data_IF_677821167664
#
_entry.id   IF_677821167664
#
_cell.length_a   1.000
_cell.length_b   1.000
_cell.length_c   1.000
_cell.angle_alpha   90.00
_cell.angle_beta   90.00
_cell.angle_gamma   90.00
#
_symmetry.space_group_name_H-M   'P 1'
#
loop_
_entity.id
_entity.type
_entity.pdbx_description
1 polymer ?
#
# COMPACT_ATOMS: atom_id res chain seq x y z
N UNK A 1 51.41 12.61 57.48
CA UNK A 1 49.78 12.35 57.26
C UNK A 1 49.85 12.11 55.66
N UNK A 2 48.96 10.95 55.76
CA UNK A 2 48.11 10.86 54.25
C UNK A 2 47.16 11.43 53.69
N UNK A 3 47.00 11.85 52.92
CA UNK A 3 45.68 12.72 52.25
C UNK A 3 45.44 11.86 51.21
N UNK A 4 44.45 11.08 50.58
CA UNK A 4 44.20 10.06 49.52
C UNK A 4 43.26 11.55 48.97
N UNK A 5 43.69 11.88 47.79
CA UNK A 5 42.51 12.76 46.85
C UNK A 5 41.50 11.26 46.25
N UNK A 6 40.13 11.69 46.42
CA UNK A 6 38.89 10.87 45.88
C UNK A 6 38.72 11.22 44.38
N UNK A 7 39.04 10.35 43.55
CA UNK A 7 39.07 10.16 41.78
C UNK A 7 37.21 10.15 41.69
N UNK A 8 37.02 10.94 41.39
CA UNK A 8 35.39 10.93 40.70
C UNK A 8 35.08 11.03 39.70
N UNK A 9 34.84 9.64 38.91
CA UNK A 9 34.67 9.52 37.79
C UNK A 9 32.98 9.76 37.24
N UNK A 10 33.29 10.67 36.73
CA UNK A 10 31.93 11.30 36.04
C UNK A 10 31.67 9.70 34.59
N UNK A 11 30.31 9.33 35.18
CA UNK A 11 29.75 8.51 34.60
C UNK A 11 29.11 9.20 33.32
N UNK A 12 29.00 9.52 32.39
CA UNK A 12 28.32 9.98 30.96
C UNK A 12 27.76 9.17 30.71
N UNK A 13 26.25 8.76 30.93
CA UNK A 13 25.17 7.80 30.25
C UNK A 13 24.70 8.30 29.15
N UNK A 14 25.73 8.58 27.77
CA UNK A 14 25.07 9.28 26.65
C UNK A 14 24.16 8.03 26.92
N UNK A 15 22.81 9.12 26.97
CA UNK A 15 21.44 8.31 26.29
C UNK A 15 21.53 8.69 24.69
N UNK A 16 21.53 7.25 24.42
CA UNK A 16 21.22 6.92 22.38
C UNK A 16 19.74 6.97 22.55
N UNK A 17 19.11 8.24 22.40
CA UNK A 17 18.12 8.51 21.62
C UNK A 17 18.06 7.98 20.42
N UNK A 18 17.38 6.48 20.16
CA UNK A 18 17.24 6.17 19.09
C UNK A 18 15.92 7.03 18.33
N UNK A 19 17.01 8.22 17.48
CA UNK A 19 16.28 8.91 16.89
C UNK A 19 15.19 7.52 15.35
N UNK A 20 13.90 7.75 15.53
CA UNK A 20 13.35 7.02 15.12
C UNK A 20 13.45 7.10 13.80
N UNK A 21 12.89 6.17 12.61
CA UNK A 21 13.47 6.64 11.38
C UNK A 21 12.22 7.06 10.90
N UNK A 22 12.07 8.43 10.37
CA UNK A 22 11.60 9.61 10.17
C UNK A 22 11.22 9.01 8.65
N UNK A 23 9.88 8.83 8.87
CA UNK A 23 9.19 8.38 6.92
C UNK A 23 8.60 9.34 6.50
N UNK A 24 8.82 10.01 5.30
CA UNK A 24 8.35 10.82 4.67
C UNK A 24 7.81 10.18 3.57
N UNK A 25 6.12 9.93 3.67
CA UNK A 25 5.41 9.14 2.85
C UNK A 25 4.88 8.00 3.30
N UNK A 26 4.08 6.91 2.83
CA UNK A 26 3.55 5.66 2.99
C UNK A 26 4.50 4.48 2.34
N UNK A 27 4.91 4.65 1.28
CA UNK A 27 5.78 4.39 0.06
C UNK A 27 7.32 4.07 0.88
N UNK A 28 7.19 5.32 1.01
CA UNK A 28 9.14 5.37 2.05
C UNK A 28 9.11 4.24 3.34
N UNK A 29 7.79 4.03 4.20
CA UNK A 29 7.81 3.50 5.24
C UNK A 29 7.31 1.92 4.74
N UNK A 30 6.91 1.71 3.49
CA UNK A 30 6.26 0.40 2.82
C UNK A 30 7.77 -0.80 2.19
N UNK A 31 8.45 0.69 2.03
CA UNK A 31 9.84 0.02 1.00
C UNK A 31 11.07 -0.73 2.37
N UNK A 32 10.52 -0.01 3.56
CA UNK A 32 11.48 -0.64 4.67
C UNK A 32 10.65 -1.95 5.03
N UNK A 33 9.77 -2.59 4.85
CA UNK A 33 9.52 -4.33 5.09
C UNK A 33 9.75 -5.26 4.22
N UNK A 34 10.25 -6.17 5.19
CA UNK A 34 10.75 -7.44 4.07
C UNK A 34 9.27 -7.65 3.91
N UNK A 35 9.61 -9.00 2.84
CA UNK A 35 8.97 -9.61 1.68
C UNK A 35 7.70 -8.71 0.95
N UNK A 36 7.97 -7.56 0.48
CA UNK A 36 7.29 -7.05 -0.86
C UNK A 36 7.16 -7.78 -2.06
N UNK A 37 5.81 -7.84 -2.28
CA UNK A 37 5.51 -8.15 -3.47
C UNK A 37 6.23 -7.44 -4.73
N UNK A 38 6.01 -6.03 -4.57
CA UNK A 38 6.49 -5.35 -5.89
C UNK A 38 7.10 -4.17 -5.21
N UNK A 39 7.82 -3.76 -5.98
CA UNK A 39 9.31 -2.86 -5.38
C UNK A 39 8.70 -1.37 -6.74
N UNK A 40 8.74 -0.47 -6.47
CA UNK A 40 8.56 1.00 -7.29
C UNK A 40 9.23 1.12 -8.56
N UNK A 41 10.26 0.10 -9.26
CA UNK A 41 10.77 -0.25 -10.11
C UNK A 41 9.51 -1.41 -10.92
N UNK A 42 8.52 -2.05 -10.26
CA UNK A 42 7.78 -2.99 -11.30
C UNK A 42 6.54 -2.28 -11.51
N UNK A 43 6.41 -0.75 -11.16
CA UNK A 43 5.53 0.24 -11.42
C UNK A 43 5.15 0.52 -13.13
N UNK A 44 4.23 0.67 -13.98
CA UNK A 44 4.14 1.19 -14.88
C UNK A 44 2.67 2.10 -15.22
N UNK A 45 2.68 3.52 -15.87
CA UNK A 45 1.82 4.10 -16.48
C UNK A 45 0.89 3.23 -17.73
N UNK A 46 -0.60 3.42 -17.04
CA UNK A 46 -1.88 3.18 -18.26
C UNK A 46 -1.53 4.37 -19.11
N UNK A 47 -1.40 3.92 -20.38
CA UNK A 47 -1.39 5.01 -21.71
C UNK A 47 -2.89 5.26 -22.47
N UNK A 48 -3.38 5.88 -22.69
CA UNK A 48 -4.79 6.37 -22.64
C UNK A 48 -4.68 6.23 -24.41
N UNK A 49 -6.13 5.11 -25.19
CA UNK A 49 -6.11 4.73 -26.42
C UNK A 49 -7.95 4.58 -26.75
N UNK A 50 -8.34 5.09 -27.99
CA UNK A 50 -9.53 5.25 -27.87
C UNK A 50 -9.29 4.30 -29.28
N UNK A 51 -10.37 3.30 -29.71
CA UNK A 51 -10.87 2.72 -30.60
C UNK A 51 -12.16 3.18 -31.09
N UNK A 52 -12.13 3.59 -32.53
CA UNK A 52 -13.21 3.79 -33.05
C UNK A 52 -13.93 2.32 -33.76
N UNK A 53 -14.90 3.12 -33.81
CA UNK A 53 -16.37 3.96 -33.66
C UNK A 53 -16.39 3.53 -32.19
N UNK A 54 -15.90 3.01 -30.91
CA UNK A 54 -16.55 3.15 -29.95
C UNK A 54 -15.65 4.26 -29.32
N UNK A 55 -16.35 5.26 -28.79
CA UNK A 55 -15.48 6.29 -27.91
C UNK A 55 -14.82 6.12 -27.02
N UNK A 56 -15.02 5.02 -25.98
CA UNK A 56 -14.67 4.38 -24.55
C UNK A 56 -13.05 4.59 -25.19
N UNK A 57 -13.12 5.33 -23.93
CA UNK A 57 -11.38 5.45 -23.60
C UNK A 57 -11.09 4.30 -22.87
N UNK A 58 -9.78 3.62 -23.71
CA UNK A 58 -8.98 2.47 -22.69
C UNK A 58 -7.87 2.80 -22.56
N UNK A 59 -7.58 2.47 -21.23
CA UNK A 59 -6.14 2.62 -21.00
C UNK A 59 -5.29 1.39 -20.71
N UNK A 60 -4.06 1.55 -20.85
CA UNK A 60 -2.94 -0.11 -21.55
C UNK A 60 -1.91 0.30 -21.44
N UNK A 61 -1.38 -0.78 -21.13
CA UNK A 61 0.32 -0.83 -21.08
C UNK A 61 0.94 -2.39 -22.07
N UNK A 62 1.57 -2.41 -23.03
CA UNK A 62 2.30 -3.44 -23.01
C UNK A 62 3.68 -3.59 -22.86
N UNK A 63 4.01 -4.31 -22.59
CA UNK A 63 5.89 -4.77 -22.32
C UNK A 63 6.48 -5.94 -21.62
N UNK A 64 7.08 -6.51 -21.82
CA UNK A 64 8.24 -7.45 -21.42
C UNK A 64 8.58 -7.50 -19.74
N UNK A 65 8.07 -8.23 -19.15
CA UNK A 65 8.00 -8.78 -17.64
C UNK A 65 8.92 -9.76 -17.56
N UNK A 66 10.12 -10.06 -16.93
CA UNK A 66 10.98 -11.52 -16.69
C UNK A 66 10.44 -12.13 -17.88
N UNK A 67 10.99 -11.38 -19.04
CA UNK A 67 11.18 -12.07 -20.66
C UNK A 67 9.69 -12.00 -21.16
N UNK A 68 8.90 -12.55 -20.19
CA UNK A 68 7.48 -12.99 -21.24
C UNK A 68 6.38 -11.49 -21.35
N UNK A 69 5.84 -11.69 -22.18
CA UNK A 69 5.14 -10.35 -23.16
C UNK A 69 4.23 -10.30 -22.36
N UNK A 70 3.35 -9.20 -21.88
CA UNK A 70 2.67 -8.23 -20.94
C UNK A 70 1.47 -7.61 -21.53
N UNK A 71 0.27 -7.90 -21.66
CA UNK A 71 -0.89 -6.68 -21.77
C UNK A 71 -1.67 -6.72 -21.12
N UNK A 72 -1.53 -5.27 -20.83
CA UNK A 72 -2.98 -4.78 -19.68
C UNK A 72 -3.52 -3.73 -19.94
N UNK A 73 -5.03 -3.88 -19.63
CA UNK A 73 -5.91 -2.39 -20.16
C UNK A 73 -7.24 -2.86 -19.07
N UNK A 74 -7.85 -1.46 -18.95
CA UNK A 74 -8.70 -1.04 -18.10
C UNK A 74 -9.16 -0.13 -18.83
N UNK A 75 -11.23 -0.73 -18.86
CA UNK A 75 -11.66 0.18 -19.55
C UNK A 75 -13.16 -0.14 -18.83
N UNK A 76 -14.00 1.00 -18.30
CA UNK A 76 -14.90 1.55 -17.59
C UNK A 76 -15.55 0.12 -16.22
N UNK A 77 -14.68 0.27 -15.50
CA UNK A 77 -14.53 -1.18 -14.68
C UNK A 77 -14.33 -2.93 -14.94
N UNK A 78 -14.01 -2.86 -16.36
CA UNK A 78 -13.25 -4.41 -17.05
C UNK A 78 -11.52 -3.39 -17.26
N UNK A 79 -10.88 -5.10 -16.06
CA UNK A 79 -9.33 -5.31 -16.73
C UNK A 79 -9.37 -6.52 -17.38
N UNK A 80 -8.64 -6.33 -18.68
CA UNK A 80 -8.11 -7.07 -19.03
C UNK A 80 -6.28 -7.55 -19.09
N UNK A 81 -5.99 -8.79 -18.95
CA UNK A 81 -4.45 -9.20 -18.69
C UNK A 81 -4.42 -10.09 -19.39
N UNK A 82 -3.29 -9.97 -20.75
CA UNK A 82 -3.38 -11.41 -21.45
C UNK A 82 -4.49 -11.27 -22.77
N UNK A 83 -5.49 -10.54 -22.64
CA UNK A 83 -7.13 -11.18 -23.21
C UNK A 83 -7.84 -11.77 -22.12
N UNK A 84 -7.63 -12.03 -20.89
CA UNK A 84 -8.62 -12.61 -19.23
C UNK A 84 -9.06 -11.52 -19.02
N UNK A 85 -10.21 -11.33 -19.28
CA UNK A 85 -11.03 -10.09 -18.37
C UNK A 85 -11.44 -10.49 -17.21
N UNK A 86 -11.28 -9.43 -16.25
CA UNK A 86 -12.13 -9.55 -14.75
C UNK A 86 -12.79 -8.22 -15.00
N UNK A 87 -14.06 -8.46 -14.10
CA UNK A 87 -14.91 -6.78 -13.70
C UNK A 87 -14.62 -6.78 -12.49
N UNK A 88 -13.76 -5.09 -12.13
CA UNK A 88 -13.82 -5.02 -10.86
C UNK A 88 -14.57 -5.00 -9.97
N UNK A 89 -16.21 -5.11 -10.23
CA UNK A 89 -17.29 -5.60 -9.02
C UNK A 89 -17.14 -7.52 -8.89
N UNK A 90 -16.48 -8.18 -9.57
CA UNK A 90 -15.88 -9.25 -8.61
C UNK A 90 -14.68 -9.84 -7.96
N UNK A 91 -14.17 -8.38 -7.75
CA UNK A 91 -12.99 -8.37 -6.64
C UNK A 91 -13.96 -8.87 -5.29
N UNK A 92 -13.07 -9.51 -4.08
CA UNK A 92 -13.40 -9.51 -3.06
C UNK A 92 -12.99 -8.37 -2.34
N UNK A 93 -13.80 -7.30 -1.67
CA UNK A 93 -13.28 -6.50 -1.16
C UNK A 93 -13.43 -6.65 0.35
N UNK A 94 -12.27 -5.98 0.50
CA UNK A 94 -11.78 -5.38 2.41
C UNK A 94 -13.19 -5.54 2.83
N UNK A 95 -13.43 -6.17 4.29
CA UNK A 95 -14.32 -5.20 5.21
C UNK A 95 -14.68 -3.78 4.95
N UNK A 96 -15.82 -3.49 4.59
CA UNK A 96 -16.02 -1.81 4.70
C UNK A 96 -15.41 -1.03 3.29
N UNK A 97 -15.20 -1.83 2.92
CA UNK A 97 -14.51 -1.54 1.19
C UNK A 97 -15.56 -1.58 0.25
N UNK A 98 -15.68 -0.67 -0.85
CA UNK A 98 -16.84 -0.79 -2.09
C UNK A 98 -15.88 -1.08 -2.80
N UNK A 99 -16.33 -1.27 -4.49
CA UNK A 99 -15.75 -1.80 -5.53
C UNK A 99 -16.69 -0.66 -6.21
N UNK A 100 -16.23 -0.07 -7.41
CA UNK A 100 -16.70 0.96 -8.13
C UNK A 100 -16.04 0.65 -9.66
N UNK A 101 -16.96 1.00 -10.47
CA UNK A 101 -16.46 0.92 -12.37
C UNK A 101 -15.41 2.36 -12.07
N UNK A 102 -15.45 3.51 -11.12
CA UNK A 102 -14.62 4.52 -11.36
C UNK A 102 -13.76 4.43 -10.53
N UNK A 103 -13.28 3.38 -9.86
CA UNK A 103 -11.57 3.19 -9.10
C UNK A 103 -10.91 3.19 -9.84
N UNK A 104 -10.75 2.61 -11.02
CA UNK A 104 -9.57 2.53 -11.97
C UNK A 104 -10.32 3.40 -13.25
N UNK A 105 -9.28 4.21 -13.59
CA UNK A 105 -9.23 4.94 -14.97
C UNK A 105 -8.18 5.81 -15.44
N UNK A 106 -7.67 7.17 -15.07
CA UNK A 106 -6.28 8.11 -15.84
C UNK A 106 -5.53 7.82 -15.16
N UNK A 107 -5.70 7.80 -13.83
CA UNK A 107 -4.65 7.49 -12.97
C UNK A 107 -4.19 6.09 -12.54
N UNK A 108 -4.75 4.96 -13.28
CA UNK A 108 -4.51 4.15 -12.83
C UNK A 108 -2.54 3.87 -12.84
N UNK A 109 -2.36 3.01 -12.17
CA UNK A 109 -0.97 2.37 -11.98
C UNK A 109 -1.24 1.00 -11.96
N UNK A 110 -0.23 0.11 -13.13
CA UNK A 110 0.07 -1.05 -13.01
C UNK A 110 1.55 -1.41 -12.20
N UNK A 111 1.35 -2.27 -11.13
CA UNK A 111 2.49 -3.25 -11.05
C UNK A 111 2.18 -4.88 -11.14
N UNK A 112 3.49 -5.02 -12.17
CA UNK A 112 3.48 -6.26 -12.26
C UNK A 112 4.67 -7.19 -11.95
N UNK A 113 3.97 -8.32 -11.73
CA UNK A 113 5.53 -9.52 -11.49
C UNK A 113 5.17 -11.09 -11.75
N UNK A 114 5.75 -11.76 -11.22
CA UNK A 114 5.50 -13.14 -11.95
C UNK A 114 3.79 -13.67 -11.89
N UNK A 115 3.94 -13.95 -10.50
CA UNK A 115 2.59 -14.02 -10.47
C UNK A 115 1.18 -13.21 -9.91
N UNK A 116 1.73 -12.16 -9.66
CA UNK A 116 0.94 -11.03 -9.42
C UNK A 116 0.53 -9.82 -10.38
N UNK A 117 -0.63 -8.96 -10.34
CA UNK A 117 -0.59 -8.20 -10.75
C UNK A 117 -1.36 -7.03 -9.71
N UNK A 118 -1.05 -6.12 -9.89
CA UNK A 118 -1.52 -5.02 -8.90
C UNK A 118 -2.09 -3.69 -9.91
N UNK A 119 -2.88 -3.34 -9.27
CA UNK A 119 -3.44 -2.03 -9.86
C UNK A 119 -3.64 -0.89 -8.60
N UNK A 120 -3.47 0.45 -8.75
CA UNK A 120 -3.65 1.15 -7.60
C UNK A 120 -4.04 2.51 -8.45
N UNK A 121 -4.95 3.26 -7.54
CA UNK A 121 -5.11 4.93 -8.68
C UNK A 121 -6.02 5.56 -7.52
N UNK A 122 -5.90 6.78 -7.65
CA UNK A 122 -6.68 7.70 -7.15
C UNK A 122 -7.67 8.40 -7.86
N UNK A 123 -8.90 8.59 -7.50
CA UNK A 123 -10.00 8.97 -7.84
C UNK A 123 -10.00 10.10 -8.67
N UNK A 124 -10.11 10.37 -9.72
CA UNK A 124 -9.61 11.48 -10.33
C UNK A 124 -10.60 13.00 -10.13
N UNK A 125 -11.30 12.51 -9.21
CA UNK A 125 -12.45 13.58 -8.64
C UNK A 125 -11.95 13.81 -7.21
N UNK A 126 -10.69 13.21 -6.96
CA UNK A 126 -10.13 12.99 -5.02
C UNK A 126 -10.22 14.08 -4.71
N UNK A 127 -10.39 15.20 -4.20
CA UNK A 127 -9.81 16.36 -3.30
C UNK A 127 -9.81 16.15 -1.61
N UNK A 128 -8.83 17.16 -1.03
CA UNK A 128 -8.91 17.15 0.28
C UNK A 128 -8.41 15.96 1.09
N UNK A 129 -9.03 15.34 1.78
CA UNK A 129 -8.90 14.09 2.07
C UNK A 129 -9.12 12.77 1.50
N UNK A 130 -9.85 13.09 0.30
CA UNK A 130 -10.08 11.78 -0.49
C UNK A 130 -8.88 11.28 -1.23
N UNK A 131 -7.80 12.68 -1.40
CA UNK A 131 -6.62 11.78 -2.43
C UNK A 131 -5.74 10.73 -1.05
N UNK A 132 -6.27 10.73 -0.12
CA UNK A 132 -5.48 9.63 0.69
C UNK A 132 -6.46 8.40 0.65
N UNK A 133 -7.00 8.17 -0.20
CA UNK A 133 -7.68 7.11 -0.34
C UNK A 133 -7.07 6.12 -1.35
N UNK A 134 -6.54 5.68 -1.75
CA UNK A 134 -6.22 4.97 -2.96
C UNK A 134 -7.01 3.66 -3.47
N UNK A 135 -7.52 3.46 -4.37
CA UNK A 135 -8.33 2.18 -4.71
C UNK A 135 -7.21 0.74 -5.10
N UNK A 136 -6.65 0.28 -4.45
CA UNK A 136 -6.14 -0.75 -4.58
C UNK A 136 -6.25 -1.92 -4.76
N UNK A 137 -6.35 -2.72 -5.87
CA UNK A 137 -6.54 -3.92 -6.42
C UNK A 137 -5.10 -4.89 -6.77
N UNK A 138 -5.32 -6.28 -6.25
CA UNK A 138 -4.42 -7.50 -6.00
C UNK A 138 -5.20 -8.27 -6.69
N UNK A 139 -4.71 -8.87 -7.64
CA UNK A 139 -5.06 -10.10 -8.39
C UNK A 139 -3.06 -11.53 -8.72
N UNK A 140 -4.14 -12.38 -7.96
CA UNK A 140 -3.07 -13.50 -7.45
C UNK A 140 -3.30 -14.32 -9.07
N UNK A 141 -2.81 -14.59 -9.61
CA UNK A 141 -2.43 -15.28 -10.68
C UNK A 141 -2.45 -17.12 -10.81
N UNK A 142 -1.57 -17.61 -9.20
CA UNK A 142 -1.10 -18.64 -9.11
C UNK A 142 -1.75 -19.09 -8.64
N UNK A 143 -3.23 -18.83 -8.01
CA UNK A 143 -4.70 -19.84 -7.93
C UNK A 143 -5.28 -20.25 -8.83
N UNK A 144 -6.02 -21.39 -8.43
CA UNK A 144 -7.18 -21.20 -9.49
C UNK A 144 -8.53 -21.84 -8.53
N UNK A 145 -9.62 -21.32 -8.75
CA UNK A 145 -9.47 -19.99 -9.81
C UNK A 145 -8.92 -18.75 -9.42
N UNK A 146 -8.66 -17.80 -10.38
CA UNK A 146 -7.91 -16.84 -9.91
C UNK A 146 -8.30 -15.99 -8.81
N UNK A 147 -7.69 -15.65 -7.72
CA UNK A 147 -7.79 -14.65 -6.43
C UNK A 147 -8.20 -13.40 -6.91
N UNK A 148 -9.11 -12.63 -6.53
CA UNK A 148 -8.90 -11.36 -6.98
C UNK A 148 -9.80 -10.24 -6.23
N UNK A 149 -8.76 -9.40 -5.26
CA UNK A 149 -8.80 -8.70 -3.91
C UNK A 149 -8.91 -7.11 -4.49
N UNK A 150 -9.89 -6.46 -3.51
CA UNK A 150 -10.09 -4.65 -3.32
C UNK A 150 -9.83 -4.88 -2.25
N UNK A 151 -8.47 -4.24 -1.24
CA UNK A 151 -7.55 -3.98 -0.67
C UNK A 151 -7.93 -2.55 0.08
N UNK A 152 -7.64 -2.45 1.83
CA UNK A 152 -8.29 -1.33 2.31
C UNK A 152 -7.53 -0.04 1.53
N UNK A 153 -8.23 1.53 1.49
CA UNK A 153 -8.06 2.61 0.77
C UNK A 153 -7.15 3.56 1.18
N UNK A 154 -6.80 3.44 2.65
CA UNK A 154 -6.60 4.74 3.09
C UNK A 154 -5.20 4.64 3.35
N UNK A 155 -4.03 5.30 2.34
CA UNK A 155 -2.81 5.37 2.50
C UNK A 155 -2.31 4.02 1.83
N UNK A 156 -2.94 3.18 0.83
CA UNK A 156 -2.70 1.99 0.48
C UNK A 156 -1.86 2.24 -0.48
N UNK A 157 -1.12 0.84 -0.63
CA UNK A 157 0.09 1.46 -2.12
C UNK A 157 0.02 -0.39 -2.53
N UNK A 158 0.12 -0.75 -3.71
CA UNK A 158 0.83 -1.65 -4.29
C UNK A 158 2.59 -2.32 -3.85
N UNK A 159 3.06 -1.11 -3.47
CA UNK A 159 4.11 -1.69 -2.77
C UNK A 159 4.17 -1.91 -1.20
N UNK A 160 2.60 -1.75 -0.38
CA UNK A 160 2.51 -2.12 0.95
C UNK A 160 2.20 -3.83 0.93
N UNK A 161 1.83 -4.23 -0.33
CA UNK A 161 1.33 -5.72 -0.17
C UNK A 161 2.93 -6.68 -0.03
N UNK A 162 2.65 -7.61 0.39
CA UNK A 162 4.09 -8.20 0.84
C UNK A 162 3.09 -10.30 1.11
N UNK A 163 4.31 -10.43 0.66
CA UNK A 163 4.06 -12.26 0.96
C UNK A 163 4.82 -12.78 2.41
N UNK A 164 4.22 -13.48 3.01
CA UNK A 164 5.15 -14.19 4.41
C UNK A 164 5.92 -15.27 3.77
N UNK A 165 6.41 -15.85 4.95
CA UNK A 165 7.74 -17.40 4.28
C UNK A 165 6.39 -18.43 4.15
N UNK A 166 5.31 -18.38 4.60
CA UNK A 166 4.37 -19.12 4.27
C UNK A 166 3.29 -18.88 3.28
N UNK A 167 4.05 -17.95 2.12
CA UNK A 167 3.57 -17.69 1.11
C UNK A 167 1.79 -17.04 0.69
N UNK A 168 1.73 -16.87 2.51
CA UNK A 168 0.58 -15.80 2.60
C UNK A 168 0.51 -14.33 2.47
N UNK A 169 -0.38 -13.67 0.98
CA UNK A 169 -0.10 -11.93 0.73
C UNK A 169 -0.70 -11.22 2.28
N UNK A 170 -0.23 -10.35 2.32
CA UNK A 170 -0.14 -9.36 4.03
C UNK A 170 -0.28 -8.06 3.25
N UNK A 171 -1.05 -7.38 4.01
CA UNK A 171 -1.18 -5.60 4.05
C UNK A 171 -1.39 -4.96 5.52
N UNK A 172 -1.37 -4.03 5.11
CA UNK A 172 -1.67 -3.27 6.41
C UNK A 172 -3.02 -2.23 6.22
N UNK A 173 -4.29 -2.76 6.95
CA UNK A 173 -5.43 -1.38 6.92
C UNK A 173 -4.80 -0.47 7.80
N UNK A 174 -5.16 0.74 7.35
CA UNK A 174 -4.61 2.16 8.48
C UNK A 174 -5.67 2.54 8.94
N UNK A 175 -5.66 2.96 10.09
CA UNK A 175 -6.15 3.92 11.05
C UNK A 175 -6.11 5.12 11.65
N UNK A 176 -6.25 6.42 11.36
CA UNK A 176 -5.95 7.33 12.10
C UNK A 176 -6.44 6.67 13.58
N UNK A 177 -5.59 7.72 14.26
CA UNK A 177 -5.45 7.95 15.73
C UNK A 177 -5.70 9.33 16.47
N UNK A 178 -6.35 9.43 17.28
CA UNK A 178 -6.60 10.88 17.68
C UNK A 178 -6.91 11.06 18.91
N UNK A 179 -6.02 11.99 19.67
CA UNK A 179 -6.16 12.22 20.94
C UNK A 179 -7.43 12.88 21.73
N UNK A 180 -7.36 12.37 23.19
CA UNK A 180 -8.65 12.96 23.67
C UNK A 180 -8.95 14.58 23.42
N UNK A 181 -10.25 14.78 22.94
CA UNK A 181 -10.29 16.45 22.48
C UNK A 181 -9.81 17.12 21.09
N UNK A 182 -9.01 16.28 20.50
CA UNK A 182 -8.20 16.79 19.47
C UNK A 182 -9.16 16.63 18.00
N UNK A 183 -9.38 17.50 17.22
CA UNK A 183 -10.22 17.03 16.11
C UNK A 183 -8.64 16.47 14.71
N UNK A 184 -7.82 16.97 14.69
CA UNK A 184 -6.83 16.31 14.20
C UNK A 184 -6.37 15.34 14.35
N UNK A 185 -5.50 13.94 13.74
CA UNK A 185 -4.97 13.03 14.25
C UNK A 185 -3.99 13.58 14.16
N UNK A 186 -3.50 12.76 15.71
CA UNK A 186 -2.23 12.54 16.24
C UNK A 186 -1.08 11.77 15.70
N UNK A 187 -1.88 10.39 14.86
CA UNK A 187 -0.81 9.19 14.23
C UNK A 187 -2.14 8.26 13.85
N UNK A 188 -0.87 7.48 13.28
CA UNK A 188 -1.91 5.86 12.80
C UNK A 188 -1.59 4.58 13.46
N UNK A 189 -2.34 4.17 13.03
CA UNK A 189 -2.16 2.42 13.65
C UNK A 189 -2.07 1.63 12.45
N UNK A 190 -1.62 0.80 12.18
CA UNK A 190 -1.04 -0.33 11.28
C UNK A 190 -1.51 -1.12 11.67
N UNK A 191 -2.71 -2.21 11.07
CA UNK A 191 -2.94 -3.43 11.57
C UNK A 191 -2.66 -4.15 10.60
N UNK A 192 -1.50 -5.37 10.62
CA UNK A 192 -1.29 -6.20 9.54
C UNK A 192 -2.35 -7.06 9.29
N UNK A 193 -3.27 -7.33 8.15
CA UNK A 193 -4.01 -8.57 7.54
C UNK A 193 -3.08 -9.00 6.22
N UNK A 194 -4.09 -10.40 7.09
CA UNK A 194 -3.38 -11.77 5.85
C UNK A 194 -4.76 -11.99 5.09
N UNK A 195 -4.39 -12.97 3.65
CA UNK A 195 -5.45 -13.42 3.04
C UNK A 195 -4.90 -14.78 2.83
N UNK A 196 -6.17 -15.88 3.17
CA UNK A 196 -6.14 -16.92 2.59
C UNK A 196 -7.63 -17.23 1.32
N UNK A 197 -7.00 -17.16 0.13
CA UNK A 197 -7.75 -17.21 -0.68
C UNK A 197 -8.46 -15.68 -1.28
N UNK A 198 -9.86 -15.57 -1.29
CA UNK A 198 -10.34 -14.21 -0.80
C UNK A 198 -11.16 -14.01 0.80
N UNK A 199 -10.33 -15.10 1.54
CA UNK A 199 -10.74 -14.40 3.10
C UNK A 199 -9.89 -13.76 3.66
N UNK A 200 -9.92 -12.54 4.51
CA UNK A 200 -9.29 -11.30 4.94
C UNK A 200 -9.23 -11.99 6.70
N UNK A 201 -8.07 -12.08 7.32
CA UNK A 201 -7.45 -12.34 8.44
C UNK A 201 -7.19 -11.06 9.26
N UNK A 202 -7.29 -10.62 10.34
CA UNK A 202 -6.32 -9.75 11.08
C UNK A 202 -5.35 -10.62 11.85
N UNK A 203 -4.00 -10.53 11.85
CA UNK A 203 -2.81 -10.30 12.29
C UNK A 203 -2.99 -10.16 13.20
N UNK A 204 -2.32 -10.51 14.35
CA UNK A 204 -1.60 -10.14 15.99
C UNK A 204 -0.46 -8.53 15.13
N UNK A 205 -0.09 -8.56 14.22
CA UNK A 205 1.16 -7.73 14.10
C UNK A 205 0.32 -6.54 14.29
N UNK A 206 0.55 -5.46 14.99
CA UNK A 206 0.15 -4.27 14.82
C UNK A 206 1.15 -2.81 14.76
N UNK A 207 1.40 -1.87 14.25
CA UNK A 207 2.25 -0.84 13.95
C UNK A 207 2.19 0.61 14.54
N UNK A 208 2.52 1.33 15.23
CA UNK A 208 1.74 3.05 15.65
C UNK A 208 2.78 4.02 15.25
N UNK A 209 1.93 4.57 14.36
CA UNK A 209 3.12 5.99 13.84
C UNK A 209 2.41 6.98 14.71
N UNK A 210 3.10 8.04 14.82
CA UNK A 210 3.07 9.50 15.18
C UNK A 210 3.53 10.14 14.51
N UNK A 211 2.57 11.47 14.26
CA UNK A 211 3.14 11.89 13.17
C UNK A 211 4.34 13.27 13.50
N UNK A 212 4.80 13.96 13.17
CA UNK A 212 5.70 15.19 13.23
C UNK A 212 4.98 16.52 13.65
N UNK A 213 4.24 17.13 12.78
CA UNK A 213 3.76 18.20 12.07
C UNK A 213 2.23 18.10 12.11
N UNK A 214 1.56 18.80 12.91
CA UNK A 214 0.50 18.74 12.79
C UNK A 214 -0.15 19.44 11.47
N UNK A 215 -1.20 18.38 11.08
CA UNK A 215 -1.77 18.58 9.52
C UNK A 215 -1.07 17.60 8.66
N UNK A 216 0.19 17.62 8.89
CA UNK A 216 0.92 16.58 7.60
C UNK A 216 0.69 14.93 7.93
N UNK A 217 -0.03 14.74 7.68
CA UNK A 217 -0.21 13.08 7.40
C UNK A 217 0.52 12.27 6.91
N UNK A 218 1.56 12.49 6.13
CA UNK A 218 2.64 11.89 5.60
C UNK A 218 3.87 11.74 6.15
N UNK A 219 4.33 12.61 7.09
CA UNK A 219 5.35 12.39 7.98
C UNK A 219 5.00 11.85 9.21
N UNK A 220 5.92 10.96 9.83
CA UNK A 220 5.92 9.80 10.94
C UNK A 220 6.87 9.18 11.16
N UNK A 221 6.99 9.20 12.72
CA UNK A 221 7.58 8.39 13.30
C UNK A 221 7.47 7.16 13.25
N UNK A 222 7.86 5.82 13.06
CA UNK A 222 6.93 4.20 14.28
C UNK A 222 7.76 4.46 15.51
N UNK A 223 6.77 4.49 16.51
CA UNK A 223 6.52 4.47 18.11
C UNK A 223 6.73 2.84 18.52
N UNK A 224 6.09 1.79 17.34
CA UNK A 224 5.96 0.25 18.12
C UNK A 224 5.87 -0.51 17.26
N UNK A 225 6.28 -1.50 17.35
CA UNK A 225 5.66 -2.58 16.04
C UNK A 225 5.36 -4.02 16.41
#
# INVERSE_FOLDING_TARGET
MRHKAPLASLLLLASFANAGNTYDGYENYYSTLSGTIFKSADKHELEAFSTPPNENIKYSWSGKIEGQQRHVSISNGLISIDGKYLKTAKARAFPNETTSREDLGRNTDVYLSKDYTCFESVSPSASGTAIRHTSVYLINHKEKPVVFLKLPSLFASCTGIRITPQELITFNKIEYQYEKGEDYPSGVKFTEYTTNKRQFYKSKKEAIGKFIEPDNVYKFTIESE
#
